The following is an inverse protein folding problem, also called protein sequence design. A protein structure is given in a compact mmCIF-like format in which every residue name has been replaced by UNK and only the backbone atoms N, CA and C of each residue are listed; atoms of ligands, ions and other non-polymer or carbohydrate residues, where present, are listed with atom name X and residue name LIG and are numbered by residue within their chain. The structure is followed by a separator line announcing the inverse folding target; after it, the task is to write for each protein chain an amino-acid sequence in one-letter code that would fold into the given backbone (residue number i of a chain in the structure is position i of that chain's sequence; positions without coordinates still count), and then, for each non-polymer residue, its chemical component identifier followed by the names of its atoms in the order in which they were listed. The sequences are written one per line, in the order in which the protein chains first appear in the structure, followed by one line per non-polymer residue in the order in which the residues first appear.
data_IF_477602261202
#
_entry.id   IF_477602261202
#
_cell.length_a   1.000
_cell.length_b   1.000
_cell.length_c   1.000
_cell.angle_alpha   90.00
_cell.angle_beta   90.00
_cell.angle_gamma   90.00
#
_symmetry.space_group_name_H-M   'P 1'
#
loop_
_entity.id
_entity.type
_entity.pdbx_description
1 polymer ?
#
# COMPACT_ATOMS: atom_id res chain seq x y z
N UNK A 1 -4.52 -8.77 -24.19
CA UNK A 1 -4.28 -8.15 -23.24
C UNK A 1 -5.03 -8.55 -22.14
N UNK A 2 -4.95 -9.03 -21.16
CA UNK A 2 -5.42 -9.71 -19.96
C UNK A 2 -5.68 -8.29 -18.81
N UNK A 3 -6.83 -8.28 -18.48
CA UNK A 3 -7.48 -7.27 -17.24
C UNK A 3 -7.40 -8.62 -16.19
N UNK A 4 -6.26 -8.65 -15.59
CA UNK A 4 -6.30 -9.45 -14.36
C UNK A 4 -7.43 -8.58 -13.35
N UNK A 5 -8.55 -8.66 -13.26
CA UNK A 5 -9.10 -8.18 -12.50
C UNK A 5 -9.20 -8.32 -10.99
N UNK A 6 -9.17 -7.72 -10.02
CA UNK A 6 -8.56 -8.12 -8.68
C UNK A 6 -9.96 -9.24 -8.02
N UNK A 7 -9.56 -10.53 -7.53
CA UNK A 7 -10.68 -10.87 -6.66
C UNK A 7 -10.74 -10.33 -5.53
N UNK A 8 -12.12 -10.71 -4.83
CA UNK A 8 -12.75 -10.50 -4.01
C UNK A 8 -11.09 -11.07 -2.81
N UNK A 9 -10.68 -12.11 -3.13
CA UNK A 9 -9.12 -12.41 -1.91
C UNK A 9 -7.98 -11.47 -2.31
N UNK A 10 -8.07 -10.78 -3.27
CA UNK A 10 -7.03 -10.07 -3.50
C UNK A 10 -7.35 -8.54 -2.59
N UNK A 11 -8.50 -7.91 -3.28
CA UNK A 11 -9.35 -6.66 -2.31
C UNK A 11 -9.06 -6.98 -0.68
N UNK A 12 -9.28 -8.43 -0.27
CA UNK A 12 -9.25 -8.57 1.51
C UNK A 12 -7.52 -9.01 1.58
N UNK A 13 -6.75 -8.92 0.87
CA UNK A 13 -5.71 -9.14 1.23
C UNK A 13 -5.18 -7.59 1.16
N UNK A 14 -5.30 -6.88 0.67
CA UNK A 14 -4.85 -5.32 0.03
C UNK A 14 -5.22 -4.75 1.24
N UNK A 15 -6.98 -4.82 1.80
CA UNK A 15 -7.21 -4.17 2.82
C UNK A 15 -6.67 -4.70 4.33
N UNK A 16 -6.46 -5.76 4.19
CA UNK A 16 -5.54 -6.29 5.25
C UNK A 16 -4.30 -5.85 5.44
N UNK A 17 -3.27 -5.48 4.49
CA UNK A 17 -2.41 -4.89 4.51
C UNK A 17 -2.11 -3.80 4.44
N UNK A 18 -3.41 -2.91 4.12
CA UNK A 18 -3.52 -1.14 4.51
C UNK A 18 -3.74 -1.00 5.86
N UNK A 19 -4.46 -1.61 6.60
CA UNK A 19 -4.81 -1.45 8.12
C UNK A 19 -3.32 -1.96 9.13
N UNK A 20 -2.40 -2.70 8.62
CA UNK A 20 -0.81 -2.68 9.21
C UNK A 20 -0.30 -1.51 9.18
N UNK A 21 -0.12 -0.67 8.00
CA UNK A 21 0.33 0.79 8.04
C UNK A 21 -0.72 1.88 8.46
N UNK A 22 -1.39 2.04 8.55
CA UNK A 22 -3.31 2.95 8.91
C UNK A 22 -2.58 3.79 9.75
N UNK A 23 -2.63 5.17 9.58
CA UNK A 23 -2.66 6.31 11.57
C UNK A 23 -3.76 6.01 11.75
N UNK A 24 -3.74 5.45 13.09
CA UNK A 24 -5.09 5.81 13.89
C UNK A 24 -5.45 7.44 13.97
N UNK A 25 -6.10 7.82 14.27
CA UNK A 25 -6.79 9.22 14.88
C UNK A 25 -7.41 9.67 14.14
N UNK A 26 -7.58 11.61 14.68
CA UNK A 26 -8.10 12.72 13.63
C UNK A 26 -7.37 13.45 12.52
N UNK A 27 -6.00 12.97 13.24
CA UNK A 27 -5.11 13.55 11.86
C UNK A 27 -4.97 12.56 10.70
N UNK A 28 -5.55 11.60 10.51
CA UNK A 28 -5.69 10.68 9.53
C UNK A 28 -5.49 11.50 7.93
N UNK A 29 -4.60 11.64 7.38
CA UNK A 29 -4.69 11.71 5.92
C UNK A 29 -5.16 10.86 5.20
N UNK A 30 -6.14 10.56 4.35
CA UNK A 30 -6.38 9.75 3.16
C UNK A 30 -5.79 9.92 2.06
N UNK A 31 -4.52 10.45 1.68
CA UNK A 31 -3.57 10.33 0.47
C UNK A 31 -2.68 9.61 0.33
N UNK A 32 -2.35 9.66 1.59
CA UNK A 32 -0.84 8.04 1.73
C UNK A 32 -1.55 7.02 1.99
N UNK A 33 -2.98 6.66 2.33
CA UNK A 33 -3.65 5.65 2.21
C UNK A 33 -4.13 4.83 0.77
N UNK A 34 -4.69 5.98 0.02
CA UNK A 34 -5.07 6.09 -1.18
C UNK A 34 -3.28 5.66 -1.95
N UNK A 35 -2.38 6.65 -1.80
CA UNK A 35 -1.20 5.94 -2.61
C UNK A 35 -0.57 4.72 -2.26
N UNK A 36 -0.63 3.98 -1.14
CA UNK A 36 -0.62 2.96 -0.52
C UNK A 36 -1.64 1.55 -1.51
N UNK A 37 -2.95 1.87 -1.17
CA UNK A 37 -3.43 1.34 -2.07
C UNK A 37 -3.87 0.92 -3.65
N UNK A 38 -3.32 1.85 -4.28
CA UNK A 38 -3.03 2.06 -5.08
C UNK A 38 -1.31 1.26 -6.07
N UNK A 39 -0.15 1.38 -5.05
CA UNK A 39 0.60 0.58 -5.03
C UNK A 39 0.27 -0.80 -4.91
N UNK A 40 -0.45 -1.71 -4.14
CA UNK A 40 -0.87 -3.04 -4.01
C UNK A 40 -1.72 -3.29 -4.70
N UNK A 41 -2.32 -2.72 -5.37
CA UNK A 41 -3.04 -2.95 -7.03
C UNK A 41 -2.68 -2.91 -7.90
N UNK A 42 -1.59 -2.31 -8.66
CA UNK A 42 -0.21 -2.39 -9.48
C UNK A 42 0.39 -3.58 -8.91
N UNK A 43 0.95 -3.72 -8.04
CA UNK A 43 1.78 -5.01 -7.69
C UNK A 43 0.95 -6.34 -8.29
N UNK A 44 -0.37 -6.48 -7.56
CA UNK A 44 -1.43 -7.68 -8.35
C UNK A 44 -1.10 -7.37 -9.67
N UNK A 45 -1.64 -6.14 -10.19
CA UNK A 45 -1.60 -5.82 -11.97
C UNK A 45 -0.38 -6.63 -12.36
N UNK A 46 1.12 -6.54 -11.82
CA UNK A 46 2.21 -6.55 -12.60
C UNK A 46 2.42 -8.38 -11.80
N UNK A 47 1.45 -9.25 -11.37
CA UNK A 47 1.87 -10.72 -11.49
C UNK A 47 2.29 -10.90 -9.65
N UNK A 48 2.55 -9.47 -9.07
CA UNK A 48 2.58 -10.13 -7.61
C UNK A 48 1.37 -10.55 -6.91
N UNK A 49 1.51 -11.69 -6.61
CA UNK A 49 0.42 -12.46 -5.60
C UNK A 49 0.40 -13.11 -3.99
N UNK A 50 1.36 -12.80 -3.97
CA UNK A 50 2.14 -13.35 -2.48
C UNK A 50 1.93 -12.19 -2.14
N UNK A 51 1.29 -12.30 -0.66
CA UNK A 51 1.47 -11.35 0.30
C UNK A 51 2.55 -11.20 0.91
N UNK A 52 3.51 -11.74 1.17
CA UNK A 52 4.73 -11.30 1.81
C UNK A 52 5.53 -10.48 0.38
N UNK A 53 5.25 -10.27 -0.18
CA UNK A 53 6.04 -9.65 -1.76
C UNK A 53 5.16 -7.97 -1.63
N UNK A 54 3.72 -8.36 -1.73
CA UNK A 54 3.22 -6.89 -1.04
C UNK A 54 3.57 -6.58 0.04
N UNK A 55 3.35 -6.93 1.42
CA UNK A 55 4.19 -6.67 2.36
C UNK A 55 5.09 -5.79 2.56
N UNK A 56 6.21 -7.05 1.61
CA UNK A 56 7.53 -5.76 1.20
C UNK A 56 7.61 -4.48 0.46
N UNK A 57 7.17 -4.56 -0.33
CA UNK A 57 6.88 -3.44 -1.35
C UNK A 57 5.89 -2.18 -0.34
N UNK A 58 5.19 -2.66 0.37
CA UNK A 58 4.35 -1.53 1.19
C UNK A 58 5.57 -1.18 2.13
N UNK A 59 6.36 -1.51 2.76
CA UNK A 59 6.94 -1.13 3.43
C UNK A 59 8.22 -0.27 3.60
N UNK A 60 8.78 -0.89 2.18
CA UNK A 60 9.69 0.35 1.08
C UNK A 60 9.00 1.59 1.11
N UNK A 61 7.80 1.22 0.32
CA UNK A 61 7.01 2.68 0.47
C UNK A 61 6.66 3.88 1.29
N UNK A 62 6.45 3.10 2.35
CA UNK A 62 6.01 3.62 4.29
C UNK A 62 7.39 4.31 4.39
N UNK A 63 8.55 3.72 4.32
CA UNK A 63 9.77 4.06 4.67
C UNK A 63 10.29 5.04 3.87
N UNK A 64 10.22 5.22 2.52
CA UNK A 64 10.41 6.20 1.58
C UNK A 64 9.75 7.45 1.72
N UNK A 65 8.40 7.63 2.10
CA UNK A 65 7.60 8.32 2.60
C UNK A 65 8.13 9.44 3.79
N UNK A 66 7.97 8.55 5.14
CA UNK A 66 8.81 8.43 6.71
C UNK A 66 10.03 9.51 6.62
N UNK A 67 11.01 9.16 5.23
CA UNK A 67 12.27 9.81 4.98
C UNK A 67 12.42 11.10 4.40
N UNK A 68 11.17 11.39 3.36
CA UNK A 68 10.83 12.10 2.63
C UNK A 68 9.83 13.59 3.56
N UNK A 69 9.31 12.78 4.26
CA UNK A 69 8.45 13.58 5.55
C UNK A 69 9.38 14.35 6.36
N UNK A 70 10.75 13.98 6.67
CA UNK A 70 11.29 14.03 7.56
C UNK A 70 13.03 14.75 7.20
N UNK A 71 12.82 14.69 5.41
CA UNK A 71 13.99 15.69 5.18
C UNK A 71 13.16 17.30 4.89
N UNK A 72 11.50 17.09 5.18
CA UNK A 72 10.83 18.40 5.06
C UNK A 72 10.97 19.56 6.27
N UNK A 73 11.49 18.58 7.54
CA UNK A 73 11.37 19.73 8.83
C UNK A 73 12.68 20.69 9.31
N UNK A 74 13.94 20.48 8.69
CA UNK A 74 14.99 21.14 8.40
C UNK A 74 15.23 22.36 7.76
#
# INVERSE_FOLDING_TARGET
MSFTYLTPDNMKTIEGLLVEVRVPGPERSFDPETAQARLLVRGFEQGMHAESDLRRLLAEHVKLHKILDSSHQL
#
